data_IF_505127872173
#
_entry.id   IF_505127872173
#
_cell.length_a   1.000
_cell.length_b   1.000
_cell.length_c   1.000
_cell.angle_alpha   90.00
_cell.angle_beta   90.00
_cell.angle_gamma   90.00
#
_symmetry.space_group_name_H-M   'P 1'
#
loop_
_entity.id
_entity.type
_entity.pdbx_description
1 polymer ?
#
# COMPACT_ATOMS: atom_id res chain seq x y z
N UNK A 1 49.51 -10.39 -24.08
CA UNK A 1 48.82 -9.44 -23.13
C UNK A 1 48.07 -8.34 -23.29
N UNK A 2 47.05 -9.15 -23.95
CA UNK A 2 45.80 -7.84 -24.76
C UNK A 2 44.75 -8.05 -24.48
N UNK A 3 43.88 -9.58 -23.57
CA UNK A 3 42.64 -9.69 -23.10
C UNK A 3 42.30 -8.89 -22.12
N UNK A 4 42.65 -9.01 -21.10
CA UNK A 4 42.05 -8.50 -19.72
C UNK A 4 42.19 -7.18 -19.96
N UNK A 5 42.87 -6.18 -20.81
CA UNK A 5 42.24 -5.02 -20.61
C UNK A 5 40.80 -4.38 -21.21
N UNK A 6 40.21 -5.52 -21.72
CA UNK A 6 38.38 -5.07 -22.07
C UNK A 6 37.05 -5.16 -21.46
N UNK A 7 37.86 -6.46 -20.17
CA UNK A 7 37.01 -6.46 -19.02
C UNK A 7 36.65 -5.77 -18.01
N UNK A 8 38.21 -4.80 -18.04
CA UNK A 8 38.29 -3.32 -16.96
C UNK A 8 37.38 -2.25 -17.57
N UNK A 9 36.58 -2.21 -18.82
CA UNK A 9 36.43 -1.03 -19.28
C UNK A 9 34.82 -0.80 -19.48
N UNK A 10 34.08 -2.25 -19.32
CA UNK A 10 32.48 -1.72 -19.65
C UNK A 10 31.95 -1.93 -17.73
N UNK A 11 32.27 -2.15 -17.03
CA UNK A 11 31.85 -2.34 -15.50
C UNK A 11 32.61 -1.49 -15.20
N UNK A 12 33.44 -0.42 -15.50
CA UNK A 12 33.81 0.76 -14.49
C UNK A 12 33.03 2.01 -15.82
N UNK A 13 32.97 1.88 -16.89
CA UNK A 13 32.47 3.41 -17.23
C UNK A 13 31.09 2.61 -17.13
N UNK A 14 30.04 1.59 -17.11
CA UNK A 14 28.72 1.60 -16.25
C UNK A 14 28.45 2.04 -15.09
N UNK A 15 29.36 1.68 -14.17
CA UNK A 15 29.69 2.30 -12.71
C UNK A 15 29.56 3.94 -12.64
N UNK A 16 30.46 4.35 -13.61
CA UNK A 16 30.26 6.31 -13.52
C UNK A 16 29.46 6.18 -14.23
N UNK A 17 28.81 6.01 -15.72
CA UNK A 17 27.44 6.44 -16.07
C UNK A 17 26.65 6.43 -15.16
N UNK A 18 25.82 5.22 -14.52
CA UNK A 18 24.74 5.07 -13.13
C UNK A 18 25.41 5.99 -11.81
N UNK A 19 26.49 6.52 -11.74
CA UNK A 19 26.75 7.72 -9.92
C UNK A 19 25.99 8.74 -11.26
N UNK A 20 26.49 9.12 -12.48
CA UNK A 20 26.35 10.42 -13.03
C UNK A 20 24.78 10.44 -13.54
N UNK A 21 23.95 9.35 -13.51
CA UNK A 21 22.73 9.46 -14.01
C UNK A 21 22.18 9.44 -12.29
N UNK A 22 22.43 9.35 -10.92
CA UNK A 22 22.02 8.95 -9.59
C UNK A 22 21.88 10.04 -9.29
N UNK A 23 23.53 11.37 -9.68
CA UNK A 23 23.45 12.51 -8.99
C UNK A 23 22.66 13.75 -9.91
N UNK A 24 22.53 13.10 -11.22
CA UNK A 24 21.25 13.94 -12.27
C UNK A 24 19.74 14.13 -11.42
N UNK A 25 19.59 12.71 -11.09
CA UNK A 25 18.46 12.09 -11.05
C UNK A 25 17.98 13.00 -9.13
N UNK A 26 18.66 12.87 -8.43
CA UNK A 26 18.61 13.30 -7.26
C UNK A 26 18.29 14.72 -7.49
N UNK A 27 19.07 15.72 -8.14
CA UNK A 27 18.93 17.11 -8.65
C UNK A 27 16.98 17.57 -9.20
N UNK A 28 16.60 16.38 -9.72
CA UNK A 28 15.19 16.41 -10.17
C UNK A 28 14.22 15.95 -8.34
N UNK A 29 13.54 17.21 -8.14
CA UNK A 29 12.39 16.80 -6.47
C UNK A 29 11.29 16.07 -7.22
N UNK A 30 11.03 15.99 -8.23
CA UNK A 30 9.36 14.97 -8.29
C UNK A 30 9.96 13.90 -8.59
N UNK A 31 10.79 13.37 -9.71
CA UNK A 31 11.82 12.19 -9.46
C UNK A 31 11.65 11.58 -7.89
N UNK A 32 12.53 11.96 -7.31
CA UNK A 32 13.02 11.57 -5.68
C UNK A 32 11.27 11.90 -5.06
N UNK A 33 10.54 12.38 -5.47
CA UNK A 33 9.07 12.38 -4.50
C UNK A 33 8.41 10.91 -5.09
N UNK A 34 8.29 10.66 -6.51
CA UNK A 34 8.05 8.93 -6.92
C UNK A 34 8.92 8.00 -6.68
N UNK A 35 9.76 8.17 -6.29
CA UNK A 35 11.11 7.22 -5.93
C UNK A 35 10.65 7.07 -4.65
N UNK A 36 10.27 7.67 -3.58
CA UNK A 36 9.87 7.64 -2.61
C UNK A 36 8.28 7.12 -2.05
N UNK A 37 7.65 7.48 -2.95
CA UNK A 37 6.19 6.93 -2.90
C UNK A 37 6.30 5.41 -3.74
N UNK A 38 7.33 5.00 -4.63
CA UNK A 38 7.15 3.85 -4.77
C UNK A 38 8.07 2.90 -3.61
N UNK A 39 8.86 3.26 -2.81
CA UNK A 39 9.39 2.86 -1.99
C UNK A 39 8.63 2.87 -0.74
N UNK A 40 7.49 3.31 -0.35
CA UNK A 40 6.61 3.03 0.30
C UNK A 40 5.26 2.25 0.10
N UNK A 41 4.96 1.92 -1.09
CA UNK A 41 4.41 0.84 -1.89
C UNK A 41 4.60 -0.43 -1.33
N UNK A 42 5.99 -0.58 -2.38
CA UNK A 42 6.75 -1.86 -2.25
C UNK A 42 6.71 -1.74 -0.52
N UNK A 43 6.91 -1.12 0.37
CA UNK A 43 6.61 -1.21 1.89
C UNK A 43 5.60 -1.82 2.14
N UNK A 44 4.76 -1.17 1.91
CA UNK A 44 3.14 -1.43 2.35
C UNK A 44 2.79 -2.58 1.90
N UNK A 45 3.15 -3.41 0.64
CA UNK A 45 3.08 -4.17 -0.01
C UNK A 45 3.37 -5.29 0.91
N UNK A 46 4.72 -5.28 1.82
CA UNK A 46 5.43 -5.98 2.56
C UNK A 46 4.48 -6.25 4.04
N UNK A 47 4.17 -5.74 4.38
CA UNK A 47 3.66 -5.34 6.21
C UNK A 47 2.70 -6.22 6.20
N UNK A 48 1.72 -7.08 5.75
CA UNK A 48 0.74 -7.72 5.84
C UNK A 48 1.64 -9.14 6.10
N UNK A 49 2.06 -9.61 5.24
CA UNK A 49 3.26 -10.78 5.56
C UNK A 49 3.48 -10.86 6.95
N UNK A 50 3.78 -9.90 7.88
CA UNK A 50 4.34 -10.06 9.21
C UNK A 50 3.03 -9.49 10.23
N UNK A 51 1.95 -8.48 9.74
CA UNK A 51 1.14 -8.64 10.82
C UNK A 51 -0.02 -9.21 10.70
N UNK A 52 -0.55 -9.89 9.81
CA UNK A 52 -2.09 -11.38 9.47
C UNK A 52 -1.63 -12.15 9.63
N UNK A 53 -2.23 -13.23 10.13
CA UNK A 53 -2.75 -14.45 10.25
C UNK A 53 -2.73 -15.06 8.72
N UNK A 54 -2.52 -16.51 8.55
CA UNK A 54 -2.14 -17.15 7.38
C UNK A 54 -3.55 -17.26 6.72
N UNK A 55 -4.45 -17.79 7.12
CA UNK A 55 -5.79 -17.74 7.00
C UNK A 55 -6.33 -16.90 6.93
N UNK A 56 -6.76 -15.41 8.12
CA UNK A 56 -6.93 -13.99 7.41
C UNK A 56 -6.97 -13.19 6.19
N UNK A 57 -5.08 -13.87 5.74
CA UNK A 57 -5.14 -13.38 4.23
C UNK A 57 -5.95 -14.44 3.52
N UNK A 58 -5.82 -15.57 3.51
CA UNK A 58 -6.62 -16.52 2.41
C UNK A 58 -8.15 -16.40 2.19
N UNK A 59 -8.68 -16.25 3.40
CA UNK A 59 -10.26 -15.84 3.68
C UNK A 59 -10.50 -14.45 3.84
N UNK A 60 -9.20 -13.56 3.01
CA UNK A 60 -9.59 -12.23 3.43
C UNK A 60 -11.45 -11.47 3.03
N UNK A 61 -11.74 -12.01 1.95
CA UNK A 61 -13.54 -11.90 1.73
C UNK A 61 -14.27 -12.07 2.08
N UNK A 62 -14.27 -13.72 3.06
CA UNK A 62 -15.18 -14.12 3.30
C UNK A 62 -15.14 -13.66 5.11
N UNK A 63 -14.30 -12.80 5.39
CA UNK A 63 -14.90 -11.78 6.51
C UNK A 63 -15.97 -11.41 7.12
N UNK A 64 -17.03 -11.83 8.25
CA UNK A 64 -18.13 -11.45 8.54
C UNK A 64 -18.54 -10.39 8.56
N UNK A 65 -17.05 -9.12 8.80
CA UNK A 65 -17.60 -7.78 9.05
C UNK A 65 -17.57 -7.07 7.54
N UNK A 66 -17.16 -7.65 6.75
CA UNK A 66 -17.93 -7.04 5.19
C UNK A 66 -19.18 -7.15 4.87
N UNK A 67 -19.66 -8.28 5.54
CA UNK A 67 -21.47 -7.64 4.87
C UNK A 67 -22.19 -7.17 6.30
N UNK A 68 -21.41 -6.66 7.45
CA UNK A 68 -21.72 -5.79 7.84
C UNK A 68 -21.52 -4.35 7.38
N UNK A 69 -20.98 -3.88 6.05
CA UNK A 69 -20.71 -2.66 5.44
C UNK A 69 -22.20 -2.59 4.36
N UNK A 70 -23.29 -1.72 4.54
CA UNK A 70 -23.87 -1.11 3.56
C UNK A 70 -23.04 -1.16 2.36
N UNK A 71 -23.96 -1.62 1.31
CA UNK A 71 -23.34 -2.00 0.04
C UNK A 71 -22.96 -0.35 -0.77
N UNK A 72 -23.92 0.12 -0.19
CA UNK A 72 -24.12 2.20 -0.59
C UNK A 72 -23.60 2.95 0.71
N UNK A 73 -22.92 2.62 1.30
CA UNK A 73 -22.39 3.42 2.47
C UNK A 73 -20.70 4.00 1.71
N UNK A 74 -21.18 5.45 1.60
CA UNK A 74 -20.29 6.41 0.84
C UNK A 74 -18.83 5.84 1.89
N UNK A 75 -17.63 5.58 1.10
CA UNK A 75 -16.36 5.53 1.63
C UNK A 75 -15.98 6.41 2.47
N UNK A 76 -15.34 6.24 3.93
CA UNK A 76 -15.00 7.28 4.96
C UNK A 76 -14.25 8.61 4.33
N UNK A 77 -13.34 8.19 3.59
CA UNK A 77 -12.53 9.25 3.15
C UNK A 77 -13.54 10.46 2.46
N UNK A 78 -15.02 10.15 1.86
CA UNK A 78 -15.46 10.99 1.07
C UNK A 78 -15.68 12.08 2.24
N UNK A 79 -15.62 11.91 3.36
CA UNK A 79 -15.47 12.95 4.83
C UNK A 79 -14.74 13.91 4.88
N UNK A 80 -13.36 13.37 4.65
CA UNK A 80 -12.39 14.40 3.75
C UNK A 80 -12.76 15.62 3.32
N UNK A 81 -13.59 15.26 2.31
CA UNK A 81 -13.91 16.24 1.08
C UNK A 81 -14.86 16.69 1.22
N UNK A 82 -16.36 16.48 1.94
CA UNK A 82 -17.27 17.14 1.80
C UNK A 82 -17.62 18.06 3.00
N UNK A 83 -18.18 19.10 3.04
CA UNK A 83 -18.70 20.07 3.95
C UNK A 83 -19.77 18.88 5.20
N UNK A 84 -20.29 17.91 4.26
CA UNK A 84 -21.83 16.95 5.19
C UNK A 84 -21.17 15.87 5.21
N UNK A 85 -21.44 15.94 6.40
CA UNK A 85 -20.47 14.49 7.33
C UNK A 85 -21.75 13.50 7.28
N UNK A 86 -20.63 13.16 6.67
CA UNK A 86 -21.89 11.51 6.50
C UNK A 86 -21.75 10.98 8.58
N UNK A 87 -22.90 10.71 9.00
CA UNK A 87 -22.54 9.99 10.06
C UNK A 87 -21.94 8.40 9.94
N UNK A 88 -21.11 8.26 10.53
CA UNK A 88 -20.61 6.88 11.00
C UNK A 88 -21.53 5.97 11.51
N UNK A 89 -21.68 4.86 11.13
CA UNK A 89 -23.09 4.07 11.75
C UNK A 89 -22.34 3.91 12.97
N UNK A 90 -23.69 4.77 13.79
CA UNK A 90 -23.88 4.34 15.55
C UNK A 90 -24.36 3.22 15.62
N UNK A 91 -23.65 2.05 16.15
CA UNK A 91 -23.84 0.76 16.22
C UNK A 91 -25.35 1.11 17.19
N UNK A 92 -26.62 0.77 16.57
CA UNK A 92 -27.90 0.79 17.60
C UNK A 92 -27.68 -0.78 18.62
N UNK A 93 -26.87 -0.65 19.70
CA UNK A 93 -27.06 -1.54 20.58
C UNK A 93 -27.76 -1.67 21.32
N UNK A 94 -29.06 -2.46 20.69
CA UNK A 94 -30.58 -2.73 21.17
C UNK A 94 -31.00 -4.24 20.75
N UNK A 95 -30.92 -5.35 21.16
CA UNK A 95 -31.85 -5.88 22.29
C UNK A 95 -32.91 -6.53 21.31
N UNK A 96 -32.69 -7.07 20.50
CA UNK A 96 -34.09 -7.92 19.95
C UNK A 96 -33.21 -9.62 19.37
N UNK A 97 -32.45 -9.63 20.57
CA UNK A 97 -31.88 -11.60 20.40
C UNK A 97 -32.66 -12.19 21.75
N UNK A 98 -34.17 -11.58 22.00
CA UNK A 98 -34.69 -12.59 22.92
C UNK A 98 -34.85 -13.98 22.20
N UNK A 99 -34.79 -15.12 22.66
CA UNK A 99 -35.50 -16.34 21.74
C UNK A 99 -36.64 -16.18 22.02
N UNK A 100 -37.27 -16.25 20.85
CA UNK A 100 -39.12 -15.62 20.80
C UNK A 100 -38.88 -17.20 20.25
N UNK A 101 -38.99 -18.34 21.12
CA UNK A 101 -40.40 -19.11 21.21
C UNK A 101 -40.16 -20.68 19.79
N UNK A 102 -41.01 -21.84 19.68
CA UNK A 102 -41.79 -22.14 20.70
C UNK A 102 -41.55 -23.76 20.94
#
# INVERSE_FOLDING_TARGET
MTEKKKKYTWITTLREKVSEFWFEYKRTKIGLVGLGLLGFLIFLSIIPWFTLDPITYEQWYMNPLWDLNPRLAPPHWINLFTTQKYTQRSTRSNKSRTPICL
#
